data_IF_493606108978
#
_entry.id   IF_493606108978
#
_cell.length_a   1.000
_cell.length_b   1.000
_cell.length_c   1.000
_cell.angle_alpha   90.00
_cell.angle_beta   90.00
_cell.angle_gamma   90.00
#
_symmetry.space_group_name_H-M   'P 1'
#
loop_
_entity.id
_entity.type
_entity.pdbx_description
1 polymer ?
#
# COMPACT_ATOMS: atom_id res chain seq x y z
N UNK A 1 -5.86 -16.75 -4.41
CA UNK A 1 -6.99 -17.21 -3.42
C UNK A 1 -6.19 -17.86 -2.13
N UNK A 2 -5.66 -17.02 -1.32
CA UNK A 2 -4.73 -17.53 -0.15
C UNK A 2 -5.26 -18.51 0.55
N UNK A 3 -4.21 -19.83 0.65
CA UNK A 3 -4.50 -21.01 0.79
C UNK A 3 -4.88 -21.55 2.21
N UNK A 4 -4.40 -20.47 3.26
CA UNK A 4 -4.84 -20.46 4.73
C UNK A 4 -4.74 -19.03 5.75
N UNK A 5 -5.06 -18.63 6.40
CA UNK A 5 -5.29 -17.34 7.17
C UNK A 5 -3.48 -17.64 7.61
N UNK A 6 -2.43 -18.20 8.00
CA UNK A 6 -1.75 -18.70 8.38
C UNK A 6 -0.48 -17.91 6.98
N UNK A 7 -0.93 -17.91 5.85
CA UNK A 7 -0.39 -17.80 4.83
C UNK A 7 -0.12 -15.99 4.48
N UNK A 8 -0.91 -15.02 5.53
CA UNK A 8 -1.12 -13.78 5.69
C UNK A 8 0.19 -13.26 6.29
N UNK A 9 0.83 -13.80 7.13
CA UNK A 9 1.63 -14.11 8.48
C UNK A 9 2.87 -13.64 7.82
N UNK A 10 3.11 -12.42 8.18
CA UNK A 10 4.63 -12.52 6.95
C UNK A 10 4.81 -11.65 5.62
N UNK A 11 3.28 -11.51 5.00
CA UNK A 11 2.74 -10.91 3.90
C UNK A 11 3.26 -9.28 3.91
N UNK A 12 3.51 -8.84 2.43
CA UNK A 12 4.11 -7.16 2.37
C UNK A 12 2.68 -6.16 2.37
N UNK A 13 2.60 -5.30 2.74
CA UNK A 13 1.57 -4.49 2.83
C UNK A 13 1.57 -4.02 1.45
N UNK A 14 2.65 -4.09 0.84
CA UNK A 14 2.19 -3.17 -0.90
C UNK A 14 1.79 -4.50 -1.68
N UNK A 15 1.88 -5.84 -1.36
CA UNK A 15 1.55 -7.03 -1.93
C UNK A 15 -0.16 -6.78 -1.39
N UNK A 16 -0.43 -6.92 -0.54
CA UNK A 16 -1.97 -6.74 -0.52
C UNK A 16 -2.87 -5.72 -0.81
N UNK A 17 -2.26 -4.66 -1.07
CA UNK A 17 -2.65 -3.21 -1.64
C UNK A 17 -2.88 -3.30 -3.28
N UNK A 18 -1.98 -4.17 -4.00
CA UNK A 18 -1.86 -4.58 -5.09
C UNK A 18 -2.94 -5.42 -6.08
N UNK A 19 -2.63 -6.52 -4.74
CA UNK A 19 -3.74 -7.72 -4.68
C UNK A 19 -5.44 -7.39 -5.07
N UNK A 20 -5.47 -6.14 -3.90
CA UNK A 20 -6.94 -5.78 -3.77
C UNK A 20 -7.53 -4.54 -4.90
N UNK A 21 -6.64 -4.07 -5.50
CA UNK A 21 -6.72 -3.05 -6.15
C UNK A 21 -6.22 -3.37 -7.63
N UNK A 22 -5.65 -3.97 -7.84
CA UNK A 22 -5.24 -3.88 -9.36
C UNK A 22 -3.84 -3.36 -10.40
N UNK A 23 -3.66 -2.08 -8.69
CA UNK A 23 -2.92 -1.19 -8.74
C UNK A 23 -1.24 -1.31 -8.90
N UNK A 24 -0.45 -0.77 -8.73
CA UNK A 24 0.83 -0.23 -8.21
C UNK A 24 1.32 0.39 -7.20
N UNK A 25 1.78 -0.31 -6.15
CA UNK A 25 1.83 0.31 -4.61
C UNK A 25 3.35 0.81 -4.94
N UNK A 26 3.75 1.81 -4.26
CA UNK A 26 4.99 2.85 -3.82
C UNK A 26 5.18 2.93 -2.54
N UNK A 27 6.53 2.97 -2.04
CA UNK A 27 6.98 3.53 -1.02
C UNK A 27 7.64 5.11 -1.22
N UNK A 28 7.59 6.12 -0.56
CA UNK A 28 8.20 7.20 -0.42
C UNK A 28 8.38 8.00 0.82
N UNK A 29 10.03 8.58 0.90
CA UNK A 29 9.37 9.49 2.27
C UNK A 29 8.35 10.87 2.73
N UNK A 30 7.87 10.45 3.89
CA UNK A 30 6.34 11.52 4.18
C UNK A 30 6.96 12.82 3.97
N UNK A 31 6.02 13.52 2.55
CA UNK A 31 6.39 14.85 2.53
C UNK A 31 5.29 15.18 1.47
N UNK A 32 4.46 16.62 2.04
CA UNK A 32 3.88 17.13 2.04
C UNK A 32 3.35 17.48 0.42
N UNK A 33 4.11 17.31 -0.50
CA UNK A 33 3.86 17.58 -2.02
C UNK A 33 3.50 15.54 -2.38
N UNK A 34 4.31 15.14 -1.77
CA UNK A 34 3.61 13.15 -2.40
C UNK A 34 2.45 12.92 -1.67
N UNK A 35 1.87 13.79 -0.58
CA UNK A 35 0.40 13.59 -0.27
C UNK A 35 -0.54 14.02 -1.11
N UNK A 36 -0.22 14.97 -1.38
CA UNK A 36 -0.71 15.94 -2.11
C UNK A 36 -1.13 15.61 -3.60
N UNK A 37 0.13 14.89 -4.26
CA UNK A 37 -0.15 14.62 -5.76
C UNK A 37 -1.02 12.56 -5.75
N UNK A 38 -0.88 11.85 -4.43
CA UNK A 38 -1.05 10.86 -4.52
C UNK A 38 -3.32 10.85 -4.20
N UNK A 39 -3.71 12.18 -2.93
CA UNK A 39 -4.37 12.59 -3.09
C UNK A 39 -5.43 12.89 -4.37
N UNK A 40 -4.41 13.86 -5.10
CA UNK A 40 -5.41 14.43 -6.41
C UNK A 40 -5.26 13.09 -7.50
N UNK A 41 -4.67 11.67 -7.12
CA UNK A 41 -5.15 10.48 -8.24
C UNK A 41 -5.50 9.81 -7.47
N UNK A 42 -6.83 10.06 -6.19
CA UNK A 42 -7.33 9.27 -5.74
C UNK A 42 -6.74 8.27 -5.22
N UNK A 43 -5.19 7.72 -4.91
CA UNK A 43 -4.83 6.91 -4.71
C UNK A 43 -4.93 6.37 -3.24
N UNK A 44 -4.67 4.62 -2.80
CA UNK A 44 -4.66 4.65 -1.68
C UNK A 44 -3.56 5.12 -0.82
N UNK A 45 -3.69 5.18 0.36
CA UNK A 45 -2.42 5.65 1.33
C UNK A 45 -2.11 4.99 2.03
N UNK A 46 -1.20 4.46 2.49
CA UNK A 46 -0.73 4.20 4.18
C UNK A 46 0.64 4.87 4.09
N UNK A 47 0.91 4.66 5.61
CA UNK A 47 2.14 5.58 6.54
C UNK A 47 2.23 4.96 7.91
N UNK A 48 3.69 4.75 7.58
CA UNK A 48 3.85 4.23 9.24
C UNK A 48 4.74 5.04 9.92
N UNK A 49 5.32 5.03 10.89
CA UNK A 49 6.18 5.38 12.14
C UNK A 49 7.28 4.02 11.65
N UNK A 50 8.29 4.91 12.08
CA UNK A 50 9.89 3.71 11.95
C UNK A 50 10.25 4.13 13.69
#
# INVERSE_FOLDING_TARGET
LIGSYGSLKGGIISEGMEDFTGGIAYSLPVSSRAITAALARSSLLSCFIH
#
